data_IF_158419328409
#
_entry.id   IF_158419328409
#
_cell.length_a   1.000
_cell.length_b   1.000
_cell.length_c   1.000
_cell.angle_alpha   90.00
_cell.angle_beta   90.00
_cell.angle_gamma   90.00
#
_symmetry.space_group_name_H-M   'P 1'
#
loop_
_entity.id
_entity.type
_entity.pdbx_description
1 polymer ?
#
# COMPACT_ATOMS: atom_id res chain seq x y z
N UNK A 1 18.18 21.59 17.96
CA UNK A 1 19.21 21.78 17.21
C UNK A 1 19.72 22.97 18.83
N UNK A 2 19.48 24.34 18.39
CA UNK A 2 19.90 25.18 19.65
C UNK A 2 20.13 24.69 20.65
N UNK A 3 19.64 23.58 21.43
CA UNK A 3 19.98 22.78 22.85
C UNK A 3 20.36 21.93 22.61
N UNK A 4 21.23 21.59 21.15
CA UNK A 4 22.81 21.03 21.17
C UNK A 4 23.82 21.51 21.43
N UNK A 5 23.91 22.78 21.48
CA UNK A 5 25.44 23.71 21.44
C UNK A 5 25.81 24.10 22.76
N UNK A 6 26.98 24.16 23.16
CA UNK A 6 27.37 25.03 24.53
C UNK A 6 26.62 25.80 24.89
N UNK A 7 25.93 26.54 25.76
CA UNK A 7 25.34 27.73 26.08
C UNK A 7 25.82 29.07 25.88
N UNK A 8 26.98 29.21 25.85
CA UNK A 8 27.97 30.43 25.22
C UNK A 8 27.33 30.63 24.02
N UNK A 9 27.38 29.70 22.86
CA UNK A 9 27.23 29.68 21.58
C UNK A 9 26.02 29.19 21.18
N UNK A 10 25.11 29.38 21.53
CA UNK A 10 23.61 29.36 21.66
C UNK A 10 22.45 30.49 21.30
N UNK A 11 22.95 31.80 22.13
CA UNK A 11 22.70 33.02 21.06
C UNK A 11 23.44 33.67 19.93
N UNK A 12 24.34 33.31 19.14
CA UNK A 12 25.21 33.44 18.30
C UNK A 12 24.18 32.39 17.24
N UNK A 13 24.21 31.27 17.33
CA UNK A 13 23.68 30.18 16.71
C UNK A 13 22.10 30.94 15.98
N UNK A 14 21.56 31.19 17.32
CA UNK A 14 19.47 31.60 17.54
C UNK A 14 19.67 32.89 16.36
N UNK A 15 20.77 34.09 16.38
CA UNK A 15 20.93 35.06 15.30
C UNK A 15 21.06 34.43 14.01
N UNK A 16 22.42 33.62 13.74
CA UNK A 16 22.27 33.23 12.22
C UNK A 16 21.55 32.35 11.70
N UNK A 17 20.98 31.91 12.61
CA UNK A 17 19.22 30.93 11.95
C UNK A 17 18.32 31.82 11.86
N UNK A 18 18.09 33.09 12.26
CA UNK A 18 17.16 34.14 11.82
C UNK A 18 17.24 34.32 9.95
N UNK A 19 18.33 34.42 9.61
CA UNK A 19 18.87 34.12 7.96
C UNK A 19 18.52 33.01 7.52
N UNK A 20 17.63 32.85 6.21
CA UNK A 20 17.44 31.70 5.32
C UNK A 20 18.71 31.49 4.38
N UNK A 21 19.49 32.11 4.00
CA UNK A 21 20.63 31.89 3.26
C UNK A 21 21.70 31.20 4.46
N UNK A 22 22.00 31.14 5.55
CA UNK A 22 22.91 30.85 6.67
C UNK A 22 22.63 28.98 6.18
N UNK A 23 24.02 28.31 6.28
CA UNK A 23 24.13 27.03 5.65
C UNK A 23 23.37 25.96 6.46
N UNK A 24 23.11 26.45 7.60
CA UNK A 24 22.72 25.49 8.63
C UNK A 24 21.19 25.48 8.66
N UNK A 25 20.69 26.61 7.97
CA UNK A 25 18.94 26.48 7.56
C UNK A 25 18.84 25.79 6.41
N UNK A 26 19.96 25.60 5.38
CA UNK A 26 19.35 24.85 4.36
C UNK A 26 20.00 23.38 4.78
N UNK A 27 20.87 23.23 5.16
CA UNK A 27 20.97 21.70 5.32
C UNK A 27 20.08 21.32 6.73
N UNK A 28 19.50 22.27 7.73
CA UNK A 28 17.70 21.76 8.34
C UNK A 28 17.16 21.85 7.05
N UNK A 29 17.03 22.84 6.37
CA UNK A 29 15.48 22.24 5.55
C UNK A 29 15.95 20.56 4.35
N UNK A 30 17.36 20.87 4.13
CA UNK A 30 17.42 19.42 2.97
C UNK A 30 16.88 18.36 4.14
N UNK A 31 17.21 18.29 5.05
CA UNK A 31 17.26 17.11 6.28
C UNK A 31 15.92 17.02 6.51
N UNK A 32 14.77 17.93 7.04
CA UNK A 32 13.49 18.20 6.89
C UNK A 32 12.36 17.36 5.58
N UNK A 33 12.71 17.62 4.49
CA UNK A 33 12.56 16.99 3.48
C UNK A 33 12.72 15.82 2.75
N UNK A 34 14.34 15.70 2.93
CA UNK A 34 14.45 13.81 2.62
C UNK A 34 13.42 13.60 4.17
N UNK A 35 13.54 13.17 5.32
CA UNK A 35 12.70 13.14 6.37
C UNK A 35 11.54 12.81 5.79
N UNK A 36 10.54 13.82 5.29
CA UNK A 36 9.31 13.90 4.95
C UNK A 36 8.94 12.88 3.71
N UNK A 37 10.15 12.48 2.56
CA UNK A 37 9.86 11.56 1.88
C UNK A 37 10.59 10.63 2.72
N UNK A 38 11.40 9.99 3.47
CA UNK A 38 11.05 8.71 4.16
C UNK A 38 9.74 8.21 4.37
N UNK A 39 9.25 9.38 5.77
CA UNK A 39 8.21 8.68 5.83
C UNK A 39 6.87 8.58 5.22
N UNK A 40 6.46 9.40 4.06
CA UNK A 40 6.18 9.11 2.81
C UNK A 40 6.17 7.59 2.24
N UNK A 41 7.71 7.53 2.02
CA UNK A 41 7.67 6.02 1.66
C UNK A 41 7.17 4.89 2.31
N UNK A 42 7.75 4.99 3.60
CA UNK A 42 7.36 3.71 4.42
C UNK A 42 5.66 4.21 4.96
N UNK A 43 5.08 4.76 5.20
CA UNK A 43 3.33 5.06 4.60
C UNK A 43 2.77 4.61 3.50
N UNK A 44 3.76 4.36 2.36
CA UNK A 44 2.89 4.22 0.79
C UNK A 44 3.42 2.71 1.25
N UNK A 45 4.51 1.94 1.70
CA UNK A 45 4.49 0.68 1.89
C UNK A 45 3.95 0.05 2.93
N UNK A 46 3.25 0.55 4.21
CA UNK A 46 2.59 0.13 5.34
C UNK A 46 1.42 -0.25 4.88
N UNK A 47 0.52 0.95 3.72
CA UNK A 47 -0.52 0.63 2.98
C UNK A 47 -0.77 -0.34 1.67
N UNK A 48 0.18 -0.82 1.21
CA UNK A 48 0.47 -1.73 0.37
C UNK A 48 0.32 -3.24 1.02
N UNK A 49 0.65 -3.47 2.22
CA UNK A 49 0.99 -4.14 3.24
C UNK A 49 -0.78 -4.79 4.05
N UNK A 50 -1.79 -3.81 3.39
CA UNK A 50 -2.61 -3.60 4.37
C UNK A 50 -4.09 -4.15 2.82
N UNK A 51 -4.57 -5.14 3.31
CA UNK A 51 -5.33 -5.53 1.88
C UNK A 51 -6.82 -4.54 1.76
N UNK A 52 -7.10 -3.64 2.68
CA UNK A 52 -7.99 -2.41 2.55
C UNK A 52 -7.37 -1.52 1.58
N UNK A 53 -5.89 -1.11 1.47
CA UNK A 53 -5.58 -0.21 0.88
C UNK A 53 -4.46 -0.67 -0.34
N UNK A 54 -4.13 -1.44 -0.23
CA UNK A 54 -3.28 -1.96 -1.48
C UNK A 54 -4.27 -2.13 -2.47
N UNK A 55 -3.35 -2.17 -3.64
CA UNK A 55 -3.87 -2.17 -5.15
C UNK A 55 -2.70 -2.65 -6.03
N UNK A 56 -2.94 -3.16 -7.06
CA UNK A 56 -2.39 -3.47 -8.04
C UNK A 56 -1.50 -4.85 -7.56
N UNK A 57 -0.17 -4.91 -7.91
CA UNK A 57 0.42 -6.19 -7.94
C UNK A 57 0.80 -6.40 -6.58
N UNK A 58 0.73 -5.86 -5.18
CA UNK A 58 0.52 -5.41 -3.54
C UNK A 58 -0.87 -6.66 -3.49
N UNK A 59 -1.73 -5.97 -4.09
CA UNK A 59 -3.31 -6.80 -3.94
C UNK A 59 -2.99 -8.41 -4.26
N UNK A 60 -2.21 -8.49 -5.22
CA UNK A 60 -2.04 -9.60 -5.95
C UNK A 60 -1.38 -10.66 -5.08
N UNK A 61 -0.03 -10.02 -4.48
CA UNK A 61 0.52 -10.97 -3.51
C UNK A 61 -0.39 -11.04 -2.26
N UNK A 62 -0.75 -9.85 -1.90
CA UNK A 62 -1.64 -10.22 -0.88
C UNK A 62 -2.73 -11.44 -0.52
N UNK A 63 -3.62 -11.37 -1.89
CA UNK A 63 -4.41 -12.35 -2.22
C UNK A 63 -3.59 -13.57 -2.89
N UNK A 64 -2.71 -14.01 -2.90
CA UNK A 64 -2.15 -14.76 -3.64
C UNK A 64 -1.82 -15.60 -2.25
N UNK A 65 -1.80 -15.20 -1.13
CA UNK A 65 -1.67 -15.69 0.40
C UNK A 65 -2.68 -16.36 0.61
N UNK A 66 -3.91 -16.22 0.07
CA UNK A 66 -4.88 -16.59 0.63
C UNK A 66 -5.95 -17.52 -0.42
N UNK A 67 -4.89 -18.24 -1.25
CA UNK A 67 -4.74 -18.87 -2.53
C UNK A 67 -5.88 -17.93 -3.61
N UNK A 68 -5.59 -16.79 -3.48
CA UNK A 68 -6.90 -16.03 -4.40
C UNK A 68 -5.84 -15.18 -5.60
N UNK A 69 -6.27 -15.99 -7.29
CA UNK A 69 -5.52 -15.21 -7.97
C UNK A 69 -6.84 -14.41 -8.47
N UNK A 70 -6.05 -13.52 -9.51
CA UNK A 70 -6.37 -12.39 -9.96
C UNK A 70 -7.25 -13.13 -11.73
N UNK A 71 -8.59 -13.00 -11.98
CA UNK A 71 -9.40 -13.48 -12.87
C UNK A 71 -8.63 -12.75 -14.13
N UNK A 72 -8.52 -13.31 -15.00
CA UNK A 72 -8.93 -12.66 -16.51
C UNK A 72 -10.37 -13.23 -17.02
N UNK A 73 -11.08 -11.93 -17.52
CA UNK A 73 -12.46 -11.84 -17.52
C UNK A 73 -13.02 -12.34 -19.18
N UNK A 74 -11.41 -11.48 -20.14
CA UNK A 74 -11.41 -11.57 -21.07
C UNK A 74 -9.65 -12.02 -21.80
N UNK A 75 -9.88 -13.10 -22.01
CA UNK A 75 -8.16 -13.75 -22.67
C UNK A 75 -7.87 -12.25 -23.58
N UNK A 76 -6.24 -11.78 -23.96
CA UNK A 76 -5.69 -11.31 -24.97
C UNK A 76 -6.04 -11.42 -26.37
N UNK A 77 -6.81 -10.94 -27.15
CA UNK A 77 -6.56 -11.51 -28.78
C UNK A 77 -5.14 -10.43 -29.14
N UNK A 78 -4.82 -10.79 -30.45
CA UNK A 78 -3.67 -10.13 -31.02
C UNK A 78 -3.42 -8.82 -31.32
N UNK A 79 -4.43 -8.09 -30.93
CA UNK A 79 -4.47 -6.54 -31.08
C UNK A 79 -5.01 -5.76 -29.62
N UNK A 80 -5.22 -6.78 -28.40
CA UNK A 80 -5.72 -6.66 -27.55
C UNK A 80 -5.68 -6.96 -26.43
N UNK A 81 -4.88 -6.32 -25.12
CA UNK A 81 -4.63 -6.92 -23.77
C UNK A 81 -5.95 -7.84 -23.20
N UNK A 82 -5.37 -8.45 -22.68
CA UNK A 82 -6.41 -9.17 -21.21
C UNK A 82 -7.08 -8.00 -20.59
N UNK A 83 -8.32 -8.06 -20.22
CA UNK A 83 -9.15 -7.55 -19.35
C UNK A 83 -9.41 -8.18 -18.06
N UNK A 84 -8.59 -7.47 -17.18
CA UNK A 84 -8.30 -8.34 -15.90
C UNK A 84 -9.56 -7.90 -15.04
N UNK A 85 -9.64 -8.90 -14.00
CA UNK A 85 -10.67 -8.14 -12.81
C UNK A 85 -10.30 -6.88 -12.27
N UNK A 86 -10.94 -6.09 -11.73
CA UNK A 86 -10.77 -5.05 -11.39
C UNK A 86 -10.21 -5.17 -9.25
N UNK A 87 -9.31 -4.57 -8.99
CA UNK A 87 -8.74 -4.52 -7.47
C UNK A 87 -10.05 -4.69 -6.67
N UNK A 88 -10.85 -3.91 -6.50
CA UNK A 88 -12.27 -4.24 -5.92
C UNK A 88 -12.90 -5.58 -5.57
N UNK A 89 -13.51 -5.89 -6.71
CA UNK A 89 -13.57 -7.13 -6.67
C UNK A 89 -12.59 -8.34 -6.38
N UNK A 90 -11.02 -8.24 -6.42
CA UNK A 90 -10.07 -9.29 -6.07
C UNK A 90 -10.42 -9.10 -4.51
N UNK A 91 -10.39 -7.98 -4.11
CA UNK A 91 -9.81 -7.83 -2.48
C UNK A 91 -11.17 -8.47 -2.04
N UNK A 92 -12.75 -8.15 -2.69
CA UNK A 92 -13.87 -8.54 -1.88
C UNK A 92 -13.67 -10.49 -2.17
N UNK A 93 -13.14 -10.76 -2.80
CA UNK A 93 -12.55 -12.26 -2.97
C UNK A 93 -11.76 -12.82 -2.24
N UNK A 94 -10.55 -11.79 -1.60
CA UNK A 94 -9.80 -12.01 -0.81
C UNK A 94 -10.24 -12.12 0.58
N UNK A 95 -10.93 -11.27 1.16
CA UNK A 95 -11.87 -11.31 2.13
C UNK A 95 -12.67 -12.74 2.40
N UNK A 96 -13.00 -13.10 1.38
CA UNK A 96 -14.21 -14.00 1.36
C UNK A 96 -13.78 -15.40 1.26
N UNK A 97 -12.38 -15.58 0.96
CA UNK A 97 -11.36 -16.52 1.09
C UNK A 97 -11.15 -17.81 2.05
N UNK A 98 -11.79 -17.20 3.09
CA UNK A 98 -11.72 -17.92 4.52
C UNK A 98 -13.07 -18.49 4.62
N UNK A 99 -13.93 -17.63 4.34
CA UNK A 99 -15.56 -18.78 4.33
C UNK A 99 -15.34 -19.62 3.64
N UNK A 100 -14.45 -20.12 2.15
CA UNK A 100 -14.52 -21.21 1.61
C UNK A 100 -13.62 -22.07 1.85
N UNK A 101 -13.54 -22.18 3.11
CA UNK A 101 -12.36 -23.50 3.82
C UNK A 101 -13.03 -24.27 4.33
N UNK A 102 -14.51 -23.75 4.83
CA UNK A 102 -15.27 -25.14 5.69
C UNK A 102 -16.48 -26.29 4.67
N UNK A 103 -15.75 -27.29 4.75
CA UNK A 103 -16.88 -28.44 4.31
C UNK A 103 -17.79 -28.53 4.41
N UNK A 104 -18.41 -27.90 6.02
CA UNK A 104 -19.62 -28.70 6.76
C UNK A 104 -20.51 -27.49 6.39
N UNK A 105 -20.65 -26.94 5.13
CA UNK A 105 -21.83 -26.17 4.45
C UNK A 105 -22.18 -24.71 5.47
N UNK A 106 -21.41 -24.17 5.80
CA UNK A 106 -22.17 -23.04 6.42
C UNK A 106 -22.58 -22.21 5.68
N UNK A 107 -23.11 -20.92 5.76
CA UNK A 107 -24.48 -19.81 4.28
C UNK A 107 -23.28 -19.48 4.08
N UNK A 108 -22.30 -18.87 4.54
CA UNK A 108 -21.14 -18.18 3.93
C UNK A 108 -20.58 -18.87 2.91
N UNK A 109 -19.86 -19.72 3.35
CA UNK A 109 -19.33 -20.71 2.29
C UNK A 109 -19.99 -21.18 1.09
N UNK A 110 -21.11 -21.58 0.79
CA UNK A 110 -22.35 -21.87 -0.18
C UNK A 110 -22.10 -20.92 -0.76
N UNK A 111 -22.20 -19.46 -0.52
CA UNK A 111 -22.28 -18.35 -1.19
C UNK A 111 -21.02 -17.86 -1.81
N UNK A 112 -19.95 -18.36 -1.56
CA UNK A 112 -18.45 -18.39 -2.36
C UNK A 112 -18.68 -19.30 -3.30
N UNK A 113 -18.82 -20.64 -2.93
CA UNK A 113 -18.76 -21.76 -3.87
C UNK A 113 -19.65 -21.32 -5.33
N UNK A 114 -21.00 -21.09 -5.19
CA UNK A 114 -21.85 -20.80 -5.49
C UNK A 114 -21.28 -19.59 -6.97
N UNK A 115 -20.62 -18.70 -6.37
CA UNK A 115 -19.74 -17.27 -6.38
C UNK A 115 -19.07 -17.61 -7.56
N UNK A 116 -18.16 -18.93 -7.46
CA UNK A 116 -16.55 -18.93 -8.01
C UNK A 116 -17.15 -20.21 -9.09
N UNK A 117 -18.51 -20.97 -9.13
CA UNK A 117 -19.03 -21.43 -9.99
C UNK A 117 -19.21 -20.85 -11.43
N UNK A 118 -19.91 -19.74 -10.93
CA UNK A 118 -20.74 -18.67 -11.55
C UNK A 118 -19.05 -17.61 -12.80
N UNK A 119 -18.34 -18.14 -12.23
CA UNK A 119 -17.17 -16.95 -12.89
C UNK A 119 -16.25 -17.82 -13.48
N UNK A 120 -16.24 -19.57 -13.30
CA UNK A 120 -15.40 -20.51 -14.05
C UNK A 120 -15.65 -21.20 -15.19
N UNK A 121 -17.30 -20.67 -15.30
CA UNK A 121 -18.19 -21.47 -16.24
C UNK A 121 -18.50 -20.73 -17.71
N UNK A 122 -17.57 -19.63 -17.88
CA UNK A 122 -17.28 -18.98 -19.05
C UNK A 122 -15.85 -19.33 -19.84
#
# INVERSE_FOLDING_TARGET
MIASYPAEQREAVSAALELESEPLNVIAQTTAFREMLLRQRVNEGARACMLSHSAGTDLDNLAGNMNTKRLTITPATDTTDAVMESDTSLRLRAQRAYDGLSVAGPVRCIRVFCTQRQRSGA
#
